data_IF_261254530368
#
_entry.id   IF_261254530368
#
_cell.length_a   1.000
_cell.length_b   1.000
_cell.length_c   1.000
_cell.angle_alpha   90.00
_cell.angle_beta   90.00
_cell.angle_gamma   90.00
#
_symmetry.space_group_name_H-M   'P 1'
#
loop_
_entity.id
_entity.type
_entity.pdbx_description
1 polymer ?
#
# COMPACT_ATOMS: atom_id res chain seq x y z
N UNK A 1 -12.94 21.28 -1.42
CA UNK A 1 -11.73 20.29 -1.86
C UNK A 1 -10.63 21.20 -2.95
N UNK A 2 -9.06 20.63 -2.40
CA UNK A 2 -8.51 22.31 -2.81
C UNK A 2 -8.49 21.79 -4.40
N UNK A 3 -8.47 22.54 -5.55
CA UNK A 3 -8.03 22.40 -7.34
C UNK A 3 -6.60 22.31 -6.88
N UNK A 4 -6.07 22.27 -6.06
CA UNK A 4 -4.29 22.65 -6.40
C UNK A 4 -3.74 20.93 -6.80
N UNK A 5 -3.25 21.21 -8.12
CA UNK A 5 -2.42 20.75 -8.52
C UNK A 5 -0.87 20.35 -7.77
N UNK A 6 -0.68 19.73 -7.37
CA UNK A 6 0.91 19.35 -6.64
C UNK A 6 1.81 19.35 -7.47
N UNK A 7 2.91 19.73 -7.53
CA UNK A 7 4.26 19.73 -8.18
C UNK A 7 4.90 18.09 -7.66
N UNK A 8 5.73 17.49 -8.42
CA UNK A 8 6.49 16.84 -8.11
C UNK A 8 7.22 16.55 -6.85
N UNK A 9 7.88 17.65 -6.13
CA UNK A 9 8.61 17.73 -5.00
C UNK A 9 7.42 17.98 -4.27
N UNK A 10 6.23 18.64 -4.01
CA UNK A 10 5.12 18.68 -3.31
C UNK A 10 4.58 17.50 -3.45
N UNK A 11 4.27 16.53 -4.13
CA UNK A 11 3.86 15.31 -4.09
C UNK A 11 4.66 14.05 -3.28
N UNK A 12 5.91 14.17 -3.31
CA UNK A 12 6.89 13.43 -2.22
C UNK A 12 6.64 13.62 -1.00
N UNK A 13 6.82 15.55 -0.69
CA UNK A 13 6.43 16.03 0.72
C UNK A 13 5.53 15.71 1.52
N UNK A 14 4.30 15.15 0.41
CA UNK A 14 2.34 15.20 0.73
C UNK A 14 2.25 13.83 1.54
N UNK A 15 3.42 13.02 0.97
CA UNK A 15 3.13 11.64 1.21
C UNK A 15 4.26 11.25 1.42
N UNK A 16 4.91 11.88 2.34
CA UNK A 16 6.22 11.24 2.74
C UNK A 16 7.21 9.95 1.99
N UNK A 17 7.03 10.36 0.71
CA UNK A 17 7.76 9.34 -0.21
C UNK A 17 9.08 9.97 -1.05
N UNK A 18 10.05 9.07 -0.86
CA UNK A 18 11.08 9.63 -2.27
C UNK A 18 10.89 9.78 -3.34
N UNK A 19 11.64 10.47 -4.39
CA UNK A 19 11.71 11.04 -5.27
C UNK A 19 11.74 9.30 -6.34
N UNK A 20 12.51 8.42 -6.08
CA UNK A 20 12.59 6.96 -6.58
C UNK A 20 11.52 6.58 -6.47
N UNK A 21 10.57 6.07 -5.00
CA UNK A 21 9.50 5.87 -5.56
C UNK A 21 8.21 6.13 -5.97
N UNK A 22 8.62 7.48 -6.11
CA UNK A 22 7.19 8.17 -6.87
C UNK A 22 7.28 8.30 -8.52
N UNK A 23 8.59 8.16 -8.84
CA UNK A 23 9.04 7.97 -10.21
C UNK A 23 8.62 6.35 -10.41
N UNK A 24 9.01 5.45 -9.76
CA UNK A 24 8.14 4.48 -9.74
C UNK A 24 6.87 3.72 -9.87
N UNK A 25 5.78 4.33 -8.91
CA UNK A 25 4.69 4.37 -9.49
C UNK A 25 4.68 4.91 -10.36
N UNK A 26 5.21 6.01 -11.41
CA UNK A 26 5.00 6.37 -12.76
C UNK A 26 4.91 5.56 -13.77
N UNK A 27 6.57 4.87 -13.56
CA UNK A 27 6.63 3.51 -14.23
C UNK A 27 5.77 2.62 -14.22
N UNK A 28 4.92 2.17 -13.65
CA UNK A 28 4.59 1.04 -13.55
C UNK A 28 3.07 1.04 -13.40
N UNK A 29 2.77 2.80 -14.18
CA UNK A 29 1.60 3.32 -14.48
C UNK A 29 0.44 3.80 -13.01
N UNK A 30 0.96 3.47 -12.07
CA UNK A 30 0.00 3.73 -10.74
C UNK A 30 -0.61 5.32 -10.49
N UNK A 31 0.16 6.28 -11.29
CA UNK A 31 -0.17 7.45 -11.07
C UNK A 31 -0.08 7.93 -12.75
N UNK A 32 -0.41 9.08 -12.69
CA UNK A 32 -0.65 9.28 -14.62
C UNK A 32 -0.67 10.95 -14.05
N UNK A 33 0.85 11.76 -13.79
CA UNK A 33 0.93 13.45 -13.41
C UNK A 33 0.84 13.92 -14.97
N UNK A 34 0.07 14.90 -15.01
CA UNK A 34 -0.04 16.04 -16.29
C UNK A 34 1.84 16.65 -16.27
N UNK A 35 2.11 16.57 -17.87
CA UNK A 35 3.29 17.34 -17.68
C UNK A 35 3.05 18.79 -18.86
N UNK A 36 3.62 19.65 -18.44
CA UNK A 36 4.05 20.80 -18.84
C UNK A 36 5.69 20.95 -19.33
N UNK A 37 6.22 20.99 -20.52
CA UNK A 37 7.40 20.24 -20.68
C UNK A 37 8.26 19.58 -19.50
N UNK A 38 8.77 19.61 -19.27
CA UNK A 38 9.82 18.99 -18.19
C UNK A 38 9.17 18.78 -16.43
N UNK A 39 8.33 19.71 -16.40
CA UNK A 39 7.52 20.18 -15.05
C UNK A 39 6.87 18.49 -15.08
N UNK A 40 6.06 18.11 -13.53
CA UNK A 40 5.28 17.34 -13.71
C UNK A 40 4.12 17.90 -12.45
N UNK A 41 2.70 17.58 -12.74
CA UNK A 41 1.71 17.88 -11.59
C UNK A 41 1.20 16.98 -11.16
N UNK A 42 -0.03 16.70 -10.29
CA UNK A 42 -0.60 15.61 -9.46
C UNK A 42 -1.72 15.94 -9.68
N UNK A 43 -3.03 16.42 -10.16
CA UNK A 43 -4.37 16.46 -9.97
C UNK A 43 -4.72 16.11 -8.34
N UNK A 44 -6.16 16.47 -7.73
CA UNK A 44 -6.58 16.04 -7.22
C UNK A 44 -6.93 14.17 -7.11
N UNK A 45 -7.19 13.66 -8.62
CA UNK A 45 -7.55 12.31 -8.57
C UNK A 45 -6.58 11.37 -8.12
N UNK A 46 -4.84 12.04 -8.94
CA UNK A 46 -3.80 11.05 -8.37
C UNK A 46 -3.50 11.19 -7.09
N UNK A 47 -4.12 12.55 -6.18
CA UNK A 47 -3.97 12.61 -4.84
C UNK A 47 -4.48 12.21 -3.97
N UNK A 48 -5.23 11.29 -4.32
CA UNK A 48 -6.88 10.50 -3.78
C UNK A 48 -5.97 8.92 -4.02
N UNK A 49 -5.40 8.64 -5.05
CA UNK A 49 -4.99 7.21 -5.72
C UNK A 49 -3.65 6.87 -4.64
N UNK A 50 -3.01 7.83 -4.65
CA UNK A 50 -1.93 7.86 -3.86
C UNK A 50 -2.37 7.78 -2.37
N UNK A 51 -2.92 8.05 -1.65
CA UNK A 51 -3.41 7.59 -0.23
C UNK A 51 -3.93 6.11 -0.40
N UNK A 52 -4.68 6.13 -1.88
CA UNK A 52 -5.32 4.64 -1.69
C UNK A 52 -4.31 3.53 -1.29
N UNK A 53 -2.94 3.66 -2.69
CA UNK A 53 -1.95 3.06 -2.80
C UNK A 53 -1.01 3.02 -1.54
N UNK A 54 -1.04 4.41 -0.52
CA UNK A 54 0.05 4.11 0.51
C UNK A 54 -0.90 3.42 1.40
N UNK A 55 -2.32 3.29 1.79
CA UNK A 55 -3.33 2.33 2.64
C UNK A 55 -3.16 0.81 2.09
N UNK A 56 -2.90 0.68 0.89
CA UNK A 56 -2.97 -0.51 -0.03
C UNK A 56 -1.68 -1.32 0.75
N UNK A 57 -0.19 -0.68 0.65
CA UNK A 57 0.50 -1.11 1.13
C UNK A 57 0.95 -1.37 2.34
N UNK A 58 0.10 -0.76 3.19
CA UNK A 58 -0.01 -0.46 4.94
C UNK A 58 -0.44 -2.26 5.18
N UNK A 59 -1.19 -2.08 4.67
CA UNK A 59 -1.62 -3.48 4.88
C UNK A 59 -1.49 -5.19 4.07
N UNK A 60 -0.23 -4.97 3.35
CA UNK A 60 0.35 -5.51 2.95
C UNK A 60 0.32 -5.87 1.51
N UNK A 61 -0.62 -5.61 0.54
CA UNK A 61 -1.15 -5.78 -0.35
C UNK A 61 0.21 -5.17 -1.55
N UNK A 62 -0.06 -6.31 -2.74
CA UNK A 62 1.16 -6.23 -3.79
C UNK A 62 0.88 -4.82 -4.47
N UNK A 63 1.63 -4.51 -5.27
CA UNK A 63 1.49 -2.94 -5.85
C UNK A 63 0.44 -3.36 -7.31
N UNK A 64 0.84 -4.35 -7.62
CA UNK A 64 0.13 -5.23 -8.89
C UNK A 64 -1.11 -4.71 -8.71
N UNK A 65 -1.96 -5.89 -7.42
CA UNK A 65 -3.37 -5.74 -6.99
C UNK A 65 -3.73 -4.32 -6.82
N UNK A 66 -2.93 -3.49 -6.19
CA UNK A 66 -3.60 -2.10 -5.72
C UNK A 66 -4.15 -1.83 -7.60
N UNK A 67 -3.23 -1.76 -8.44
CA UNK A 67 -3.09 -1.18 -9.64
C UNK A 67 -4.35 -1.80 -10.23
N UNK A 68 -4.80 -3.19 -10.18
CA UNK A 68 -5.77 -4.03 -10.82
C UNK A 68 -7.21 -3.37 -10.11
N UNK A 69 -6.99 -3.50 -8.44
CA UNK A 69 -8.69 -2.32 -8.42
C UNK A 69 -8.65 -1.27 -8.32
N UNK A 70 -7.54 -0.30 -8.19
CA UNK A 70 -7.99 0.89 -8.94
C UNK A 70 -8.24 1.07 -10.53
N UNK A 71 -7.87 0.51 -11.38
CA UNK A 71 -8.07 0.26 -12.53
C UNK A 71 -10.18 0.13 -13.15
N UNK A 72 -10.57 -0.99 -12.02
CA UNK A 72 -12.16 -1.35 -11.65
C UNK A 72 -12.42 -0.19 -11.95
N UNK A 73 -12.03 0.59 -11.12
CA UNK A 73 -12.92 2.35 -10.70
C UNK A 73 -13.47 2.96 -12.52
N UNK A 74 -12.36 2.81 -13.39
CA UNK A 74 -12.29 3.55 -14.04
C UNK A 74 -12.77 2.82 -15.41
N UNK A 75 -13.41 1.56 -15.23
CA UNK A 75 -14.27 0.91 -16.57
C UNK A 75 -15.52 0.60 -16.28
N UNK A 76 -15.80 0.28 -14.33
CA UNK A 76 -17.22 -0.08 -14.05
C UNK A 76 -17.66 0.90 -12.95
N UNK A 77 -16.94 1.41 -12.42
CA UNK A 77 -17.51 2.75 -11.57
C UNK A 77 -16.87 1.90 -10.04
N UNK A 78 -18.06 2.74 -8.92
CA UNK A 78 -17.35 3.13 -7.55
C UNK A 78 -18.14 1.66 -6.83
N UNK A 79 -19.12 1.41 -7.75
CA UNK A 79 -19.90 -0.15 -6.72
C UNK A 79 -18.76 -1.18 -7.22
N UNK A 80 -18.87 -1.31 -8.31
CA UNK A 80 -17.66 -2.13 -9.11
C UNK A 80 -16.47 -2.39 -7.82
N UNK A 81 -15.60 -1.62 -7.85
CA UNK A 81 -14.39 -1.41 -7.31
C UNK A 81 -14.99 -1.34 -5.43
N UNK A 82 -15.86 -1.06 -5.20
CA UNK A 82 -16.14 -1.46 -3.36
C UNK A 82 -15.96 -2.69 -3.40
N UNK A 83 -16.94 -3.66 -4.19
CA UNK A 83 -17.15 -4.91 -4.11
C UNK A 83 -15.81 -5.63 -4.25
N UNK A 84 -15.21 -5.17 -5.68
CA UNK A 84 -13.70 -6.08 -5.38
C UNK A 84 -12.96 -5.45 -3.83
N UNK A 85 -13.57 -4.34 -3.52
CA UNK A 85 -12.27 -3.63 -2.41
C UNK A 85 -12.88 -4.95 -0.97
N UNK A 86 -13.57 -5.17 -0.96
CA UNK A 86 -14.41 -6.40 0.28
C UNK A 86 -13.55 -7.77 -0.10
N UNK A 87 -13.37 -8.16 -1.28
CA UNK A 87 -13.09 -9.47 -1.17
C UNK A 87 -11.44 -9.25 -1.08
N UNK A 88 -10.60 -8.67 -1.83
CA UNK A 88 -9.04 -8.30 -1.55
C UNK A 88 -8.91 -8.27 0.01
N UNK A 89 -9.73 -7.42 0.98
CA UNK A 89 -9.66 -7.02 2.36
C UNK A 89 -10.16 -8.68 2.81
N UNK A 90 -11.21 -9.07 2.56
CA UNK A 90 -11.26 -10.79 3.20
C UNK A 90 -10.56 -11.49 3.01
N UNK A 91 -9.74 -11.87 1.74
CA UNK A 91 -8.61 -12.32 1.22
C UNK A 91 -7.08 -11.91 2.62
N UNK A 92 -6.84 -10.56 2.36
CA UNK A 92 -5.71 -10.68 2.89
C UNK A 92 -6.23 -10.20 4.90
N UNK A 93 -7.14 -10.49 5.51
CA UNK A 93 -7.56 -10.10 6.91
C UNK A 93 -6.89 -11.93 7.42
N UNK A 94 -7.23 -12.87 6.26
CA UNK A 94 -7.60 -14.43 6.33
C UNK A 94 -5.63 -14.42 6.77
N UNK A 95 -5.19 -14.12 5.49
CA UNK A 95 -3.84 -14.09 5.35
C UNK A 95 -2.98 -13.61 6.45
N UNK A 96 -3.17 -11.95 6.85
CA UNK A 96 -2.74 -11.89 8.09
C UNK A 96 -3.15 -12.76 9.69
N UNK A 97 -4.39 -13.30 9.75
CA UNK A 97 -4.42 -13.94 10.36
C UNK A 97 -3.57 -15.14 11.00
N UNK A 98 -3.57 -15.60 9.40
CA UNK A 98 -2.77 -17.31 9.19
C UNK A 98 -1.24 -16.48 10.09
N UNK A 99 -0.49 -15.48 9.67
CA UNK A 99 0.82 -14.92 9.41
C UNK A 99 0.36 -14.70 11.37
N UNK A 100 -0.34 -14.11 11.74
CA UNK A 100 -0.32 -13.65 13.32
C UNK A 100 -0.23 -14.94 14.12
N UNK A 101 -0.75 -16.12 14.18
CA UNK A 101 -0.77 -17.49 14.34
C UNK A 101 0.19 -18.06 14.16
N UNK A 102 1.25 -17.98 13.23
CA UNK A 102 2.56 -18.75 12.89
C UNK A 102 3.62 -17.61 13.63
N UNK A 103 3.16 -16.38 13.76
CA UNK A 103 4.18 -15.61 14.53
C UNK A 103 4.08 -15.94 16.19
N UNK A 104 2.92 -16.39 16.52
CA UNK A 104 2.35 -16.56 17.99
C UNK A 104 3.30 -17.81 18.60
N UNK A 105 3.33 -18.88 17.37
CA UNK A 105 3.65 -19.83 17.43
C UNK A 105 5.09 -19.91 17.63
N UNK A 106 5.75 -19.08 16.69
CA UNK A 106 7.02 -19.30 16.80
C UNK A 106 7.28 -18.74 17.76
N UNK A 107 7.19 -17.24 18.16
CA UNK A 107 7.57 -16.59 19.81
C UNK A 107 7.40 -17.57 21.07
N UNK A 108 5.95 -18.65 21.05
CA UNK A 108 6.19 -19.35 22.13
C UNK A 108 7.22 -20.51 21.73
N UNK A 109 7.61 -21.29 20.99
CA UNK A 109 8.81 -22.18 21.18
C UNK A 109 9.79 -21.22 21.18
N UNK A 110 10.40 -20.26 20.77
CA UNK A 110 11.62 -19.19 20.99
C UNK A 110 11.88 -18.83 22.59
N UNK A 111 10.53 -18.77 23.10
CA UNK A 111 10.60 -18.59 24.58
C UNK A 111 10.66 -19.58 25.34
N UNK A 112 9.99 -20.93 25.19
CA UNK A 112 10.94 -22.08 25.78
C UNK A 112 12.02 -22.75 25.61
N UNK A 113 12.71 -22.19 24.26
CA UNK A 113 13.89 -22.98 24.09
C UNK A 113 14.89 -21.64 25.02
N UNK A 114 14.48 -20.25 25.39
CA UNK A 114 15.53 -19.66 26.11
C UNK A 114 15.45 -20.07 27.24
N UNK A 115 14.47 -20.26 28.06
CA UNK A 115 14.05 -20.27 29.30
C UNK A 115 14.51 -21.83 29.80
N UNK A 116 14.52 -22.77 29.29
CA UNK A 116 15.19 -24.13 29.03
C UNK A 116 16.45 -24.09 28.84
N UNK A 117 17.21 -23.35 28.16
CA UNK A 117 18.52 -23.13 27.97
C UNK A 117 18.69 -22.37 29.12
N UNK A 118 18.22 -21.28 29.58
CA UNK A 118 18.85 -20.50 30.83
C UNK A 118 18.65 -21.23 31.70
N UNK A 119 17.54 -21.97 32.31
CA UNK A 119 17.37 -23.10 33.49
C UNK A 119 19.03 -24.06 33.35
N UNK A 120 19.28 -24.86 32.44
CA UNK A 120 21.04 -25.57 32.53
C UNK A 120 22.09 -24.48 32.67
N UNK A 121 21.72 -23.40 32.38
CA UNK A 121 23.01 -22.51 32.64
C UNK A 121 23.49 -22.10 34.30
N UNK A 122 22.31 -22.36 34.99
CA UNK A 122 22.30 -22.13 36.30
C UNK A 122 22.25 -23.34 36.89
#
# INVERSE_FOLDING_TARGET
MSDKRLTFKEMCAAFDVTPRTLRYYEYIELLNPDREGRSRFYGPREQARMTLIMRGRRFGFALEDIRQWLLIYEHEGTAAQMRAWVTLADQQLQELEVQRKQLEDTVAELRRLRDETRATLG
#
